data_IF_826504146367
#
_entry.id   IF_826504146367
#
_cell.length_a   1.000
_cell.length_b   1.000
_cell.length_c   1.000
_cell.angle_alpha   90.00
_cell.angle_beta   90.00
_cell.angle_gamma   90.00
#
_symmetry.space_group_name_H-M   'P 1'
#
loop_
_entity.id
_entity.type
_entity.pdbx_description
1 polymer ?
#
# COMPACT_ATOMS: atom_id res chain seq x y z
N UNK A 1 -17.00 -9.14 3.61
CA UNK A 1 -16.08 -8.45 4.49
C UNK A 1 -16.32 -9.01 5.78
N UNK A 2 -14.87 -9.28 6.54
CA UNK A 2 -15.43 -9.71 7.99
C UNK A 2 -15.26 -8.53 8.77
N UNK A 3 -16.70 -8.25 9.60
CA UNK A 3 -16.75 -7.21 10.22
C UNK A 3 -16.41 -7.17 11.55
N UNK A 4 -15.07 -7.74 12.31
CA UNK A 4 -14.41 -7.44 13.19
C UNK A 4 -12.89 -7.11 13.55
N UNK A 5 -12.84 -6.69 12.05
CA UNK A 5 -11.24 -6.05 11.57
C UNK A 5 -10.73 -4.67 12.36
N UNK A 6 -11.39 -3.79 12.55
CA UNK A 6 -11.82 -2.35 13.73
C UNK A 6 -11.48 -2.65 14.73
N UNK A 7 -11.43 -3.17 15.87
CA UNK A 7 -10.77 -3.20 17.16
C UNK A 7 -9.30 -2.86 16.99
N UNK A 8 -8.99 -1.67 17.67
CA UNK A 8 -7.77 -1.26 17.77
C UNK A 8 -6.30 -2.59 18.20
N UNK A 9 -5.78 -2.45 16.62
CA UNK A 9 -5.12 -3.45 15.91
C UNK A 9 -3.61 -3.24 17.05
N UNK A 10 -3.09 -3.48 17.28
CA UNK A 10 -1.63 -3.21 18.69
C UNK A 10 -0.75 -4.13 17.32
N UNK A 11 0.06 -3.55 16.76
CA UNK A 11 0.94 -3.72 16.26
C UNK A 11 2.21 -3.69 16.82
N UNK A 12 3.53 -4.68 17.19
CA UNK A 12 4.53 -4.32 17.86
C UNK A 12 5.28 -3.66 16.68
N UNK A 13 5.32 -4.80 14.96
CA UNK A 13 6.13 -4.87 14.52
C UNK A 13 5.28 -4.85 12.91
N UNK A 14 4.52 -3.83 12.68
CA UNK A 14 3.25 -4.08 11.48
C UNK A 14 4.11 -4.79 10.09
N UNK A 15 5.83 -4.16 9.97
CA UNK A 15 6.04 -4.71 8.86
C UNK A 15 6.58 -6.16 8.62
N UNK A 16 7.33 -6.37 9.54
CA UNK A 16 7.52 -8.05 10.13
C UNK A 16 6.17 -8.87 10.10
N UNK A 17 5.13 -8.41 10.73
CA UNK A 17 3.90 -9.10 10.74
C UNK A 17 3.17 -9.10 9.46
N UNK A 18 3.05 -8.11 8.28
CA UNK A 18 2.91 -8.20 6.86
C UNK A 18 4.17 -8.89 6.06
N UNK A 19 5.10 -9.17 6.23
CA UNK A 19 6.29 -9.29 5.65
C UNK A 19 6.28 -11.11 5.75
N UNK A 20 5.88 -11.49 7.19
CA UNK A 20 5.32 -12.94 7.60
C UNK A 20 4.37 -13.68 7.13
N UNK A 21 3.32 -12.62 7.55
CA UNK A 21 1.81 -13.27 6.96
C UNK A 21 2.08 -13.38 5.18
N UNK A 22 2.32 -12.33 4.52
CA UNK A 22 2.58 -12.88 2.89
C UNK A 22 3.68 -13.47 2.77
N UNK A 23 4.70 -14.14 3.17
CA UNK A 23 5.62 -15.03 3.08
C UNK A 23 4.43 -16.70 3.27
N UNK A 24 3.94 -16.92 4.32
CA UNK A 24 3.07 -18.09 4.33
C UNK A 24 2.22 -18.51 3.58
N UNK A 25 1.46 -17.16 2.86
CA UNK A 25 0.78 -16.84 1.73
C UNK A 25 0.73 -17.41 0.64
N UNK A 26 1.95 -16.93 -0.04
CA UNK A 26 2.92 -17.09 -1.02
C UNK A 26 3.76 -18.76 -1.10
N UNK A 27 4.03 -18.87 -0.26
CA UNK A 27 4.81 -20.75 0.07
C UNK A 27 3.47 -21.69 -0.21
N UNK A 28 2.23 -20.85 0.19
CA UNK A 28 0.95 -22.10 0.20
C UNK A 28 0.54 -22.00 -1.37
N UNK A 29 0.03 -20.71 -2.06
CA UNK A 29 -0.15 -20.44 -3.11
C UNK A 29 0.95 -21.47 -4.28
N UNK A 30 1.74 -21.24 -4.06
CA UNK A 30 3.32 -21.95 -4.92
C UNK A 30 3.22 -23.40 -4.81
N UNK A 31 2.98 -23.97 -3.33
CA UNK A 31 2.67 -25.57 -3.34
C UNK A 31 1.68 -25.79 -4.04
N UNK A 32 0.45 -24.92 -4.29
CA UNK A 32 -0.71 -25.18 -5.29
C UNK A 32 -0.46 -25.11 -6.35
N UNK A 33 0.60 -24.57 -6.73
CA UNK A 33 0.85 -24.68 -8.44
C UNK A 33 0.22 -23.11 -9.10
N UNK A 34 0.57 -22.05 -7.86
CA UNK A 34 -0.40 -20.77 -8.25
C UNK A 34 1.25 -20.02 -8.29
N UNK A 35 1.72 -19.32 -9.36
CA UNK A 35 2.75 -18.74 -9.70
C UNK A 35 3.00 -17.00 -9.72
N UNK A 36 1.57 -16.96 -10.66
CA UNK A 36 1.19 -15.41 -10.73
C UNK A 36 0.82 -14.85 -9.64
N UNK A 37 0.99 -14.47 -8.56
CA UNK A 37 1.34 -13.54 -7.67
C UNK A 37 1.47 -12.15 -7.33
N UNK A 38 0.75 -11.60 -7.22
CA UNK A 38 0.80 -9.89 -6.53
C UNK A 38 0.54 -10.09 -5.23
N UNK A 39 0.93 -8.76 -4.33
CA UNK A 39 1.00 -8.03 -2.78
C UNK A 39 0.31 -7.29 -2.92
N UNK A 40 -0.69 -6.58 -2.03
CA UNK A 40 -1.23 -5.69 -1.52
C UNK A 40 -1.27 -5.49 0.27
N UNK A 41 -0.24 -4.97 0.41
CA UNK A 41 0.05 -4.70 1.75
C UNK A 41 -1.63 -4.07 2.56
N UNK A 42 -2.40 -3.81 1.58
CA UNK A 42 -3.58 -3.30 2.73
C UNK A 42 -3.71 -2.01 3.23
N UNK A 43 -3.66 -1.07 2.71
CA UNK A 43 -3.22 0.55 3.62
C UNK A 43 -4.72 0.69 4.25
N UNK A 44 -5.31 1.27 5.06
CA UNK A 44 -6.48 1.24 5.95
C UNK A 44 -6.96 0.14 6.35
N UNK A 45 -7.12 -0.75 6.25
CA UNK A 45 -7.29 -2.32 6.84
C UNK A 45 -6.71 -2.95 8.08
N UNK A 46 -7.45 -2.67 8.80
CA UNK A 46 -6.99 -3.08 10.35
C UNK A 46 -5.76 -2.41 10.80
N UNK A 47 -5.44 -0.41 10.15
CA UNK A 47 -4.25 -0.08 10.48
C UNK A 47 -4.91 1.69 10.84
N UNK A 48 -4.25 1.74 11.79
CA UNK A 48 -4.37 3.26 12.61
C UNK A 48 -3.57 4.44 11.50
N UNK A 49 -3.44 5.39 11.51
CA UNK A 49 -2.89 6.42 11.03
C UNK A 49 -1.24 5.99 10.15
N UNK A 50 -1.03 5.77 11.67
CA UNK A 50 0.69 5.30 11.88
C UNK A 50 1.40 4.61 11.48
N UNK A 51 0.44 3.56 11.41
CA UNK A 51 1.01 1.97 11.00
C UNK A 51 1.00 1.72 9.40
N UNK A 52 -0.16 2.65 8.78
CA UNK A 52 -0.20 2.72 7.57
C UNK A 52 0.93 3.96 6.87
N UNK A 53 1.29 5.12 8.09
CA UNK A 53 2.86 5.21 7.55
C UNK A 53 3.80 5.00 7.80
N UNK A 54 4.00 4.01 8.38
CA UNK A 54 4.95 3.05 8.59
C UNK A 54 5.53 1.73 7.96
N UNK A 55 4.47 1.40 7.69
CA UNK A 55 4.19 0.41 6.10
C UNK A 55 4.46 1.11 5.01
N UNK A 56 4.07 1.98 4.46
CA UNK A 56 4.69 3.45 3.89
C UNK A 56 6.04 3.10 3.70
N UNK A 57 6.48 4.22 4.98
CA UNK A 57 8.06 4.45 4.85
C UNK A 57 8.86 2.91 4.67
N UNK A 58 8.58 1.85 4.78
CA UNK A 58 9.06 0.89 5.02
C UNK A 58 8.74 -0.64 3.61
N UNK A 59 8.09 0.23 2.61
CA UNK A 59 7.52 -0.49 1.44
C UNK A 59 8.74 -0.90 1.01
N UNK A 60 9.77 -0.33 0.65
CA UNK A 60 10.78 -1.20 -0.12
C UNK A 60 11.45 -3.05 -0.11
N UNK A 61 11.17 -2.74 1.84
CA UNK A 61 11.02 -4.63 2.35
C UNK A 61 10.08 -5.42 2.05
N UNK A 62 9.08 -5.26 1.49
CA UNK A 62 8.22 -6.02 0.67
C UNK A 62 8.83 -6.91 -0.74
N UNK A 63 9.84 -5.93 -1.12
CA UNK A 63 10.24 -6.53 -2.75
C UNK A 63 11.36 -7.84 -2.03
N UNK A 64 11.40 -7.96 -0.64
CA UNK A 64 12.04 -9.47 -0.57
C UNK A 64 11.27 -10.78 -1.00
N UNK A 65 10.34 -10.83 -0.79
CA UNK A 65 9.26 -11.47 -1.00
C UNK A 65 8.83 -11.59 -2.57
N UNK A 66 9.72 -11.32 -3.78
CA UNK A 66 9.92 -11.43 -4.77
C UNK A 66 8.62 -11.63 -5.70
N UNK A 67 7.11 -10.48 -5.29
CA UNK A 67 6.55 -10.48 -5.86
C UNK A 67 6.10 -8.82 -6.43
N UNK A 68 5.69 -8.74 -7.10
CA UNK A 68 4.81 -7.21 -7.47
C UNK A 68 4.13 -6.65 -6.54
N UNK A 69 4.36 -5.73 -6.10
CA UNK A 69 4.13 -5.10 -5.20
C UNK A 69 2.69 -4.26 -6.04
N UNK A 70 0.98 -4.25 -5.22
CA UNK A 70 0.23 -3.62 -5.34
C UNK A 70 -0.29 -2.39 -4.76
N UNK A 71 -0.22 -0.91 -4.65
CA UNK A 71 -1.01 -0.20 -3.61
C UNK A 71 -1.89 0.44 -3.97
N UNK A 72 -2.83 0.66 -3.03
CA UNK A 72 -4.33 1.34 -3.37
C UNK A 72 -4.15 2.65 -1.67
N UNK A 73 -3.74 3.84 -2.19
CA UNK A 73 -3.74 4.51 -0.98
C UNK A 73 -5.16 6.11 -1.39
N UNK A 74 -5.14 5.68 -2.85
CA UNK A 74 -6.06 6.82 -3.04
C UNK A 74 -7.14 7.44 -2.31
N UNK A 75 -7.04 8.19 -1.72
CA UNK A 75 -8.36 8.96 -1.29
C UNK A 75 -8.47 8.38 0.12
N UNK A 76 -7.81 7.76 0.74
CA UNK A 76 -7.72 6.99 1.92
C UNK A 76 -7.68 7.77 2.98
N UNK A 77 -8.42 7.10 4.55
CA UNK A 77 -8.59 7.99 5.71
C UNK A 77 -6.87 8.00 6.13
N UNK A 78 -5.70 7.48 5.64
CA UNK A 78 -4.47 8.12 5.91
C UNK A 78 -4.06 9.13 5.05
N UNK A 79 -4.75 9.96 4.42
CA UNK A 79 -4.49 11.03 3.84
C UNK A 79 -5.15 12.14 4.34
N UNK A 80 -7.09 11.52 4.12
CA UNK A 80 -7.45 13.08 4.45
C UNK A 80 -7.70 13.30 6.19
N UNK A 81 -7.82 12.24 7.18
CA UNK A 81 -7.17 12.58 8.14
C UNK A 81 -6.29 13.24 8.76
N UNK A 82 -5.09 12.67 8.24
CA UNK A 82 -3.63 13.70 8.31
C UNK A 82 -4.14 14.81 8.18
N UNK A 83 -4.46 15.26 6.83
CA UNK A 83 -4.08 16.77 6.26
C UNK A 83 -5.78 17.69 6.70
N UNK A 84 -6.31 17.12 7.87
CA UNK A 84 -7.86 17.43 7.90
C UNK A 84 -8.76 17.98 6.96
N UNK A 85 -8.66 16.95 6.34
CA UNK A 85 -9.89 17.92 4.86
C UNK A 85 -10.55 16.31 4.80
N UNK A 86 -11.67 16.72 3.63
CA UNK A 86 -12.27 15.52 3.27
C UNK A 86 -11.82 14.74 2.26
N UNK A 87 -12.15 13.39 1.84
CA UNK A 87 -11.77 12.66 0.73
C UNK A 87 -12.02 13.20 -0.86
N UNK A 88 -12.50 14.05 -0.82
CA UNK A 88 -12.58 14.36 -2.35
C UNK A 88 -11.47 15.82 -2.30
N UNK A 89 -11.05 16.19 -1.41
CA UNK A 89 -10.12 17.12 -1.63
C UNK A 89 -8.58 16.25 -1.31
N UNK A 90 -8.85 15.27 -0.90
CA UNK A 90 -7.27 14.86 -1.20
C UNK A 90 -6.71 14.29 -2.23
N UNK A 91 -6.77 14.92 -3.37
CA UNK A 91 -6.09 14.72 -4.80
C UNK A 91 -4.60 14.96 -4.78
N UNK A 92 -4.48 15.96 -3.99
CA UNK A 92 -2.98 16.52 -3.93
C UNK A 92 -1.93 15.57 -2.89
N UNK A 93 -2.50 15.11 -1.48
CA UNK A 93 -1.42 14.20 -1.18
C UNK A 93 -1.93 12.93 -1.60
N UNK A 94 -3.10 12.31 -2.39
CA UNK A 94 -2.99 11.13 -3.37
C UNK A 94 -1.87 10.78 -4.29
N UNK A 95 -1.65 12.25 -4.83
CA UNK A 95 -0.84 12.42 -6.01
C UNK A 95 1.09 11.95 -5.14
N UNK A 96 0.64 12.44 -3.97
CA UNK A 96 2.18 12.44 -3.36
C UNK A 96 2.61 11.24 -2.88
N UNK A 97 1.51 10.86 -2.19
CA UNK A 97 1.87 9.00 -1.87
C UNK A 97 2.05 8.31 -2.97
N UNK A 98 1.54 7.93 -3.83
CA UNK A 98 1.34 7.16 -4.96
C UNK A 98 3.01 7.33 -5.65
N UNK A 99 3.33 9.03 -5.39
CA UNK A 99 4.97 9.28 -6.06
C UNK A 99 5.77 8.50 -4.73
N UNK A 100 5.57 8.19 -3.67
CA UNK A 100 6.60 7.64 -3.04
C UNK A 100 5.92 6.30 -2.91
N UNK A 101 5.18 5.36 -3.40
CA UNK A 101 4.99 4.53 -3.36
C UNK A 101 5.65 3.96 -4.63
N UNK A 102 5.59 4.45 -5.70
CA UNK A 102 6.39 4.13 -7.10
C UNK A 102 7.61 3.74 -6.52
N UNK A 103 8.43 5.10 -6.02
CA UNK A 103 10.22 5.17 -5.30
C UNK A 103 9.95 3.82 -4.57
N UNK A 104 9.33 3.83 -3.74
CA UNK A 104 9.74 2.38 -2.75
C UNK A 104 9.07 0.69 -3.31
N UNK A 105 9.23 1.32 -4.56
CA UNK A 105 9.02 -0.23 -5.29
C UNK A 105 8.07 -0.63 -5.65
N UNK A 106 6.05 -0.11 -5.47
CA UNK A 106 5.45 -0.39 -5.97
C UNK A 106 5.08 -0.49 -7.97
N UNK A 107 4.83 -1.49 -8.05
CA UNK A 107 4.53 -1.80 -9.63
C UNK A 107 3.35 -1.33 -10.45
N UNK A 108 2.14 -1.46 -8.99
CA UNK A 108 0.68 -1.19 -9.74
C UNK A 108 0.29 -0.53 -8.34
N UNK A 109 -0.71 0.95 -9.05
CA UNK A 109 -1.46 2.06 -8.26
C UNK A 109 -2.86 1.87 -8.49
N UNK A 110 -3.40 1.29 -7.42
CA UNK A 110 -4.60 1.07 -7.75
C UNK A 110 -5.36 2.37 -7.39
N UNK A 111 -5.94 3.12 -8.21
CA UNK A 111 -6.28 5.01 -7.99
C UNK A 111 -7.68 4.98 -8.68
N UNK A 112 -8.25 6.27 -7.86
CA UNK A 112 -9.77 6.62 -8.50
C UNK A 112 -9.05 7.85 -9.59
N UNK A 113 -8.58 8.43 -9.57
CA UNK A 113 -8.07 9.24 -10.10
C UNK A 113 -6.96 9.56 -11.22
N UNK A 114 -7.30 8.71 -12.18
CA UNK A 114 -6.35 7.61 -13.48
C UNK A 114 -5.30 9.04 -14.16
N UNK A 115 -5.88 9.84 -14.17
CA UNK A 115 -5.15 11.22 -15.33
C UNK A 115 -3.67 11.57 -14.43
N UNK A 116 -4.21 12.13 -12.98
CA UNK A 116 -3.37 11.97 -11.70
C UNK A 116 -2.20 11.39 -11.94
N UNK A 117 -2.36 10.51 -11.86
CA UNK A 117 -1.66 9.26 -10.98
C UNK A 117 -1.00 8.72 -12.40
N UNK A 118 -1.64 8.86 -13.46
CA UNK A 118 -0.59 8.71 -15.00
C UNK A 118 0.54 10.42 -14.65
N UNK A 119 0.39 11.11 -14.69
CA UNK A 119 1.10 12.24 -14.62
C UNK A 119 2.42 12.04 -13.44
N UNK A 120 1.42 11.27 -12.21
CA UNK A 120 2.97 10.67 -11.43
C UNK A 120 4.08 9.88 -11.81
N UNK A 121 3.44 8.90 -12.82
CA UNK A 121 4.36 7.97 -13.39
C UNK A 121 5.33 8.48 -14.58
N UNK A 122 4.36 8.96 -15.26
CA UNK A 122 5.11 9.67 -16.54
C UNK A 122 5.95 11.06 -15.96
N UNK A 123 6.29 11.41 -14.70
CA UNK A 123 7.11 12.35 -14.30
C UNK A 123 8.23 11.67 -13.17
N UNK A 124 7.71 10.54 -12.75
CA UNK A 124 8.63 9.59 -11.85
C UNK A 124 9.89 8.95 -13.08
N UNK A 125 8.96 8.16 -13.74
CA UNK A 125 9.68 7.47 -15.15
C UNK A 125 10.87 8.52 -15.81
N UNK A 126 10.89 9.83 -15.24
CA UNK A 126 11.69 10.62 -15.37
C UNK A 126 13.28 10.74 -14.93
N UNK A 127 13.16 10.19 -13.89
CA UNK A 127 14.01 10.16 -13.07
C UNK A 127 14.88 9.17 -12.44
N UNK A 128 14.09 7.63 -13.22
CA UNK A 128 14.38 6.10 -12.52
C UNK A 128 14.50 5.47 -14.08
#
# INVERSE_FOLDING_TARGET
MPKTMQNRPIYVDIVGEVIYSFSNKIKKARSSGINDILIDPGFGFAKNINHNFNLLNNLSLLNSLKCPIVVGVSRKSMIYKTLGCNPKQALNGTSVLNTLCLDRGAKILRVHDVKEAKECISLWSMLH
#
